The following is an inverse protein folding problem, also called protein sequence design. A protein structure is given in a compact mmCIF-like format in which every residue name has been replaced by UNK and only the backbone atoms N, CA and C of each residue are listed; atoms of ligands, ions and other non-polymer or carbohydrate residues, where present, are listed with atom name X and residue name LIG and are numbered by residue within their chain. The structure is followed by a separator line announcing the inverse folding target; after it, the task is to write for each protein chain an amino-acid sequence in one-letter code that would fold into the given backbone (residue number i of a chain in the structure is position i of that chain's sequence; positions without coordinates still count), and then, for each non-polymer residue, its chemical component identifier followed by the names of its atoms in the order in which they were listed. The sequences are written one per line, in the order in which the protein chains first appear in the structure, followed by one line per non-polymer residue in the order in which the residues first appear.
data_IF_388552577865
#
_entry.id   IF_388552577865
#
_cell.length_a   1.000
_cell.length_b   1.000
_cell.length_c   1.000
_cell.angle_alpha   90.00
_cell.angle_beta   90.00
_cell.angle_gamma   90.00
#
_symmetry.space_group_name_H-M   'P 1'
#
loop_
_entity.id
_entity.type
_entity.pdbx_description
1 polymer ?
#
# COMPACT_ATOMS: atom_id res chain seq x y z
N UNK A 1 -14.14 -4.13 3.63
CA UNK A 1 -12.53 -4.15 2.67
C UNK A 1 -12.57 -4.76 1.56
N UNK A 2 -11.65 -4.14 0.96
CA UNK A 2 -11.90 -4.36 -0.78
C UNK A 2 -10.31 -4.83 -0.97
N UNK A 3 -10.56 -5.37 -2.29
CA UNK A 3 -9.12 -6.01 -2.73
C UNK A 3 -8.66 -4.87 -3.98
N UNK A 4 -7.47 -4.52 -4.26
CA UNK A 4 -6.34 -3.72 -4.78
C UNK A 4 -6.30 -4.67 -6.33
N UNK A 5 -6.45 -5.65 -6.21
CA UNK A 5 -6.16 -6.76 -7.52
C UNK A 5 -7.72 -6.71 -8.00
N UNK A 6 -8.80 -6.61 -7.29
CA UNK A 6 -9.91 -6.93 -7.94
C UNK A 6 -10.40 -5.48 -8.06
N UNK A 7 -9.91 -4.88 -8.00
CA UNK A 7 -10.72 -3.13 -8.33
C UNK A 7 -9.25 -2.94 -9.78
N UNK A 8 -10.06 -2.42 -11.17
CA UNK A 8 -10.04 -1.70 -12.31
C UNK A 8 -9.20 -0.90 -12.09
N UNK A 9 -7.82 -0.58 -12.43
CA UNK A 9 -6.93 0.81 -12.18
C UNK A 9 -6.94 0.93 -10.81
N UNK A 10 -6.51 0.21 -9.88
CA UNK A 10 -6.47 1.28 -8.39
C UNK A 10 -5.39 2.17 -8.40
N UNK A 11 -5.23 3.52 -8.03
CA UNK A 11 -4.93 4.36 -8.26
C UNK A 11 -3.08 4.42 -7.73
N UNK A 12 -2.38 3.51 -7.53
CA UNK A 12 -1.68 3.60 -6.86
C UNK A 12 -0.19 4.56 -5.71
N UNK A 13 0.03 5.10 -7.28
CA UNK A 13 0.53 6.30 -6.77
C UNK A 13 -0.02 7.49 -6.62
N UNK A 14 -1.41 7.49 -6.36
CA UNK A 14 -2.01 8.92 -6.14
C UNK A 14 -1.74 9.35 -4.53
N UNK A 15 -0.84 10.30 -5.05
CA UNK A 15 -0.99 11.42 -3.01
C UNK A 15 -1.90 11.12 -1.85
N UNK A 16 -3.01 11.51 -2.61
CA UNK A 16 -4.01 10.75 -1.70
C UNK A 16 -4.49 9.78 -1.35
N UNK A 17 -4.06 8.60 -2.11
CA UNK A 17 -3.84 7.32 -1.20
C UNK A 17 -3.22 7.78 -0.12
N UNK A 18 -3.43 6.66 1.27
CA UNK A 18 -2.79 6.26 2.30
C UNK A 18 -2.11 5.54 2.81
N UNK A 19 -1.21 4.82 2.53
CA UNK A 19 -1.15 3.28 2.94
C UNK A 19 -0.32 3.26 4.44
N UNK A 20 -0.64 2.14 4.76
CA UNK A 20 -0.09 1.53 6.46
C UNK A 20 -0.07 0.18 6.39
N UNK A 21 0.58 -0.19 6.93
CA UNK A 21 0.96 -1.52 7.63
C UNK A 21 0.65 -1.97 8.94
N UNK A 22 0.23 -3.48 8.83
CA UNK A 22 -0.60 -3.86 10.31
C UNK A 22 0.34 -5.56 10.12
N UNK A 23 1.19 -5.28 11.54
CA UNK A 23 1.83 -6.30 12.38
C UNK A 23 1.16 -7.52 12.77
N UNK A 24 1.95 -8.48 13.23
CA UNK A 24 0.76 -9.26 13.94
C UNK A 24 0.33 -9.29 14.90
N UNK A 25 1.26 -8.16 15.59
CA UNK A 25 0.54 -8.11 16.61
C UNK A 25 -0.62 -7.15 16.62
N UNK A 26 -1.60 -6.66 15.92
CA UNK A 26 -1.86 -5.30 15.02
C UNK A 26 -1.32 -3.74 15.60
N UNK A 27 0.40 -3.94 15.59
CA UNK A 27 0.55 -2.58 15.74
C UNK A 27 0.42 -1.71 13.84
N UNK A 28 -0.12 -0.42 14.08
CA UNK A 28 -0.03 -0.13 12.75
C UNK A 28 0.87 1.27 12.47
N UNK A 29 1.07 0.79 11.43
CA UNK A 29 2.47 1.68 10.82
C UNK A 29 1.72 2.51 9.61
N UNK A 30 2.29 4.15 9.58
CA UNK A 30 2.11 4.25 8.32
C UNK A 30 3.32 4.66 7.38
N UNK A 31 3.24 4.40 5.98
CA UNK A 31 3.56 3.68 4.82
C UNK A 31 3.80 5.27 4.34
N UNK A 32 4.81 6.07 4.16
CA UNK A 32 4.85 6.97 3.14
C UNK A 32 5.88 7.14 2.24
N UNK A 33 5.08 7.27 1.13
CA UNK A 33 5.04 7.31 -0.56
C UNK A 33 4.98 8.39 -1.17
N UNK A 34 4.74 9.74 -0.70
CA UNK A 34 4.44 10.46 -1.68
C UNK A 34 5.37 11.68 -2.01
N UNK A 35 6.77 11.09 -1.59
CA UNK A 35 8.22 11.81 -1.97
C UNK A 35 9.20 10.35 -2.59
N UNK A 36 10.06 11.20 -3.77
CA UNK A 36 10.71 10.39 -3.80
C UNK A 36 12.09 9.67 -3.08
N UNK A 37 11.99 10.61 -1.91
CA UNK A 37 12.61 10.50 -0.70
C UNK A 37 12.06 9.13 0.20
N UNK A 38 10.86 8.88 0.44
CA UNK A 38 10.32 8.11 1.00
C UNK A 38 10.61 6.38 0.27
N UNK A 39 11.09 6.64 -1.32
CA UNK A 39 11.27 5.20 -1.35
C UNK A 39 11.83 3.95 -0.56
N UNK A 40 12.73 4.17 0.21
CA UNK A 40 13.41 3.30 0.78
C UNK A 40 12.26 2.44 1.84
N UNK A 41 11.23 3.31 2.41
CA UNK A 41 10.44 3.16 3.17
C UNK A 41 9.40 2.23 2.86
N UNK A 42 9.11 2.85 1.64
CA UNK A 42 7.73 2.14 0.47
C UNK A 42 8.58 0.70 0.02
N UNK A 43 9.86 0.20 0.02
CA UNK A 43 10.92 -0.63 -0.21
C UNK A 43 10.83 -1.69 0.88
N UNK A 44 10.84 -0.68 1.88
CA UNK A 44 10.88 -1.84 3.49
C UNK A 44 9.63 -2.63 3.91
N UNK A 45 8.56 -1.75 3.19
CA UNK A 45 7.10 -2.51 3.55
C UNK A 45 6.74 -3.06 2.48
N UNK A 46 7.11 -3.18 1.42
CA UNK A 46 7.38 -3.93 0.30
C UNK A 46 7.62 -5.10 0.89
N UNK A 47 8.98 -5.26 1.51
CA UNK A 47 9.86 -6.55 1.43
C UNK A 47 8.91 -6.89 3.16
N UNK A 48 8.86 -6.32 3.96
CA UNK A 48 7.63 -6.99 4.99
C UNK A 48 6.39 -7.67 4.61
N UNK A 49 5.96 -7.43 3.43
CA UNK A 49 4.78 -7.81 3.20
C UNK A 49 5.17 -8.93 2.13
N UNK A 50 6.40 -8.88 1.88
CA UNK A 50 6.75 -10.17 0.82
C UNK A 50 6.80 -10.90 1.91
N UNK A 51 7.82 -10.70 2.79
CA UNK A 51 7.62 -11.98 3.82
C UNK A 51 6.78 -12.48 4.99
N UNK A 52 5.81 -11.71 4.53
CA UNK A 52 4.60 -12.20 5.60
C UNK A 52 4.35 -11.34 6.89
N UNK A 53 5.41 -10.64 7.11
CA UNK A 53 5.66 -10.04 8.29
C UNK A 53 4.74 -9.42 8.93
N UNK A 54 4.32 -7.92 7.95
CA UNK A 54 2.93 -7.09 8.41
C UNK A 54 2.01 -7.91 6.80
N UNK A 55 0.73 -6.95 6.73
CA UNK A 55 0.14 -6.90 6.03
C UNK A 55 -0.12 -5.29 5.38
N UNK A 56 -0.24 -5.09 3.84
CA UNK A 56 -0.02 -3.83 3.64
C UNK A 56 -1.58 -3.62 2.85
N UNK A 57 -2.10 -2.24 3.56
CA UNK A 57 -3.21 -1.59 2.93
C UNK A 57 -3.33 -0.76 3.21
N UNK A 58 -4.12 0.22 2.46
CA UNK A 58 -4.37 1.20 1.28
C UNK A 58 -5.47 2.12 1.69
N UNK A 59 -6.01 3.23 2.11
CA UNK A 59 -6.82 3.66 1.82
C UNK A 59 -7.02 4.65 0.94
N UNK A 60 -8.24 4.52 -0.30
CA UNK A 60 -8.32 5.68 -1.20
C UNK A 60 -9.61 6.30 -0.99
N UNK A 61 -9.64 7.66 -1.04
CA UNK A 61 -10.54 8.63 -1.01
C UNK A 61 -11.07 8.62 -2.58
N UNK A 62 -12.03 8.03 -2.66
CA UNK A 62 -12.64 8.24 -3.57
C UNK A 62 -13.86 9.17 -3.65
N UNK A 63 -14.26 9.42 -5.15
CA UNK A 63 -15.67 10.61 -5.34
C UNK A 63 -16.50 11.12 -3.95
N UNK A 64 -16.84 10.38 -3.05
CA UNK A 64 -18.37 10.08 -2.24
C UNK A 64 -17.91 9.27 -0.58
N UNK A 65 -17.05 8.04 -0.87
CA UNK A 65 -16.08 8.03 -0.03
C UNK A 65 -15.03 7.39 0.13
N UNK A 66 -14.05 7.43 1.31
CA UNK A 66 -13.26 6.34 1.68
C UNK A 66 -13.35 5.21 2.01
N UNK A 67 -12.61 4.05 0.98
CA UNK A 67 -12.38 2.92 1.31
C UNK A 67 -11.36 2.04 1.35
N UNK A 68 -11.75 1.83 1.87
CA UNK A 68 -10.32 1.04 2.86
C UNK A 68 -9.65 -0.52 1.97
N UNK A 69 -8.45 -0.78 1.52
CA UNK A 69 -8.13 -1.58 0.46
C UNK A 69 -6.88 -2.50 0.62
N UNK A 70 -6.81 -3.74 0.77
CA UNK A 70 -6.02 -4.65 1.22
C UNK A 70 -5.46 -4.77 -0.16
N UNK A 71 -3.57 -4.26 -0.30
CA UNK A 71 -2.77 -4.72 -1.84
C UNK A 71 -2.04 -5.96 -1.03
N UNK A 72 -3.20 -6.96 -2.17
CA UNK A 72 -2.50 -8.30 -2.74
C UNK A 72 -2.14 -8.36 -3.70
N UNK A 73 -2.56 -7.39 -4.55
CA UNK A 73 -0.96 -7.41 -5.77
C UNK A 73 0.77 -6.57 -5.32
N UNK A 74 0.75 -7.38 -5.06
CA UNK A 74 2.20 -7.06 -4.33
C UNK A 74 3.21 -6.43 -5.61
N UNK A 75 2.98 -7.46 -6.76
CA UNK A 75 3.72 -6.99 -8.02
C UNK A 75 3.31 -5.64 -8.80
N UNK A 76 1.61 -5.70 -8.60
CA UNK A 76 1.46 -4.31 -9.51
C UNK A 76 1.83 -3.05 -8.18
N UNK A 77 1.74 -3.00 -6.79
CA UNK A 77 2.42 -2.24 -5.73
C UNK A 77 3.97 -2.04 -6.26
N UNK A 78 4.58 -3.41 -6.66
CA UNK A 78 6.27 -2.75 -7.10
C UNK A 78 6.55 -2.01 -8.10
N UNK A 79 5.77 -2.62 -8.84
CA UNK A 79 5.79 -1.82 -10.49
C UNK A 79 5.58 -0.40 -10.63
N UNK A 80 4.81 -0.12 -9.58
CA UNK A 80 3.94 1.29 -9.37
C UNK A 80 5.42 2.33 -9.00
N UNK A 81 5.80 1.19 -7.53
CA UNK A 81 6.86 2.40 -6.80
C UNK A 81 7.68 2.30 -7.78
N UNK A 82 8.40 1.58 -8.99
CA UNK A 82 9.34 1.23 -9.66
C UNK A 82 10.24 0.48 -8.64
N UNK A 83 9.96 -0.46 -7.92
CA UNK A 83 10.77 -0.76 -6.86
C UNK A 83 11.20 -2.41 -7.58
N UNK A 84 10.75 -3.04 -8.56
CA UNK A 84 11.24 -3.78 -9.26
C UNK A 84 11.08 -3.52 -10.87
#
# INVERSE_FOLDING_TARGET
MRSAKATDNFPYEMSTVCYFEVDKNGDVSQVYHKNKSDRPKVLEAYQRAMNKTTTLYAVWPGRWSSDLFIIDDLDAFAKAFNLI
#
